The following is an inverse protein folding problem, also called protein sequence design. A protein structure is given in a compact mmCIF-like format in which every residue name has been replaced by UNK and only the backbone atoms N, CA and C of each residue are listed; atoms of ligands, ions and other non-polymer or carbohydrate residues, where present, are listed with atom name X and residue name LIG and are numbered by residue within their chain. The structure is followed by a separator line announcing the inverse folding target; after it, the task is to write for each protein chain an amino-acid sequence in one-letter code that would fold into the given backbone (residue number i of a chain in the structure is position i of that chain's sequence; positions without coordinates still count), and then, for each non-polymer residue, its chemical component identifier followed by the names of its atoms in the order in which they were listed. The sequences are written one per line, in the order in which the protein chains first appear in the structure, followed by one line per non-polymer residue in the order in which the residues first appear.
data_IF_937268086618
#
_entry.id   IF_937268086618
#
_cell.length_a   1.000
_cell.length_b   1.000
_cell.length_c   1.000
_cell.angle_alpha   90.00
_cell.angle_beta   90.00
_cell.angle_gamma   90.00
#
_symmetry.space_group_name_H-M   'P 1'
#
loop_
_entity.id
_entity.type
_entity.pdbx_description
1 polymer ?
#
# COMPACT_ATOMS: atom_id res chain seq x y z
N UNK A 1 -48.07 9.73 88.56
CA UNK A 1 -47.11 8.26 87.71
C UNK A 1 -46.64 8.97 86.47
N UNK A 2 -45.63 9.35 86.35
CA UNK A 2 -45.10 9.75 84.82
C UNK A 2 -45.41 9.10 83.81
N UNK A 3 -45.84 9.51 82.50
CA UNK A 3 -46.15 8.52 81.62
C UNK A 3 -44.92 8.86 80.52
N UNK A 4 -44.28 7.36 79.96
CA UNK A 4 -43.18 7.34 78.97
C UNK A 4 -43.83 7.73 77.71
N UNK A 5 -43.01 8.59 76.78
CA UNK A 5 -43.69 8.48 75.20
C UNK A 5 -42.32 7.80 74.83
N UNK A 6 -42.73 7.05 73.84
CA UNK A 6 -41.80 5.95 73.11
C UNK A 6 -42.13 6.75 71.29
N UNK A 7 -40.84 7.23 71.03
CA UNK A 7 -40.95 7.40 69.80
C UNK A 7 -40.05 6.45 68.64
N UNK A 8 -40.72 6.25 67.96
CA UNK A 8 -40.49 5.07 66.48
C UNK A 8 -39.71 6.09 65.38
N UNK A 9 -38.82 6.26 65.32
CA UNK A 9 -37.65 6.87 64.24
C UNK A 9 -37.24 5.64 62.98
N UNK A 10 -38.47 5.97 62.13
CA UNK A 10 -38.17 5.36 60.93
C UNK A 10 -37.03 5.55 60.26
N UNK A 11 -35.90 5.06 59.73
CA UNK A 11 -34.56 5.33 59.01
C UNK A 11 -35.06 4.90 57.53
N UNK A 12 -35.17 6.08 56.43
CA UNK A 12 -35.41 5.99 55.06
C UNK A 12 -34.03 5.42 54.37
N UNK A 13 -34.01 4.13 54.33
CA UNK A 13 -32.72 3.79 53.68
C UNK A 13 -32.70 4.82 51.79
N UNK A 14 -31.75 5.41 51.05
CA UNK A 14 -31.89 5.73 49.74
C UNK A 14 -30.63 4.72 49.28
N UNK A 15 -31.64 3.91 48.50
CA UNK A 15 -30.47 2.49 48.02
C UNK A 15 -29.77 3.71 46.49
N UNK A 16 -28.23 3.83 46.48
CA UNK A 16 -27.98 4.42 45.33
C UNK A 16 -28.12 3.21 44.44
N UNK A 17 -28.93 3.36 43.18
CA UNK A 17 -28.30 2.60 42.25
C UNK A 17 -26.90 2.98 41.19
N UNK A 18 -26.56 2.11 41.18
CA UNK A 18 -25.27 2.19 40.31
C UNK A 18 -26.18 2.18 38.72
N UNK A 19 -26.37 3.09 38.02
CA UNK A 19 -26.76 2.75 36.90
C UNK A 19 -25.71 2.71 35.90
N UNK A 20 -25.00 1.21 35.71
CA UNK A 20 -24.11 1.44 34.50
C UNK A 20 -24.06 2.15 33.16
N UNK A 21 -23.30 3.16 32.83
CA UNK A 21 -23.01 4.04 32.30
C UNK A 21 -22.61 3.20 30.44
N UNK A 22 -24.06 3.19 29.76
CA UNK A 22 -23.59 2.08 28.67
C UNK A 22 -23.13 3.04 28.08
N UNK A 23 -21.29 2.68 27.35
CA UNK A 23 -20.64 3.07 26.71
C UNK A 23 -21.08 3.24 25.58
N UNK A 24 -22.10 4.35 24.75
CA UNK A 24 -22.46 4.61 23.60
C UNK A 24 -21.10 4.20 22.35
N UNK A 25 -21.47 2.82 22.13
CA UNK A 25 -20.64 2.51 20.62
C UNK A 25 -20.54 3.65 19.91
N UNK A 26 -19.70 4.31 19.48
CA UNK A 26 -19.35 5.28 18.53
C UNK A 26 -19.37 4.24 17.45
N UNK A 27 -20.14 4.84 16.19
CA UNK A 27 -20.14 4.32 15.16
C UNK A 27 -19.35 5.70 13.80
N UNK A 28 -19.46 4.65 12.63
CA UNK A 28 -18.49 5.69 11.44
C UNK A 28 -19.77 5.06 10.30
N UNK A 29 -20.54 5.91 9.40
CA UNK A 29 -20.65 5.59 8.42
C UNK A 29 -19.29 5.81 7.34
N UNK A 30 -19.60 4.55 6.53
CA UNK A 30 -18.82 4.32 5.28
C UNK A 30 -18.59 5.04 4.49
N UNK A 31 -17.88 5.85 3.86
CA UNK A 31 -18.29 7.07 2.35
C UNK A 31 -18.15 6.06 0.95
N UNK A 32 -19.18 6.53 0.38
CA UNK A 32 -18.55 6.16 -0.85
C UNK A 32 -17.11 6.35 -1.70
N UNK A 33 -16.39 5.35 -2.21
CA UNK A 33 -15.48 5.87 -2.67
C UNK A 33 -15.27 5.15 -4.48
N UNK A 34 -16.36 4.64 -4.77
CA UNK A 34 -16.08 4.20 -5.72
C UNK A 34 -15.88 5.56 -7.22
N UNK A 35 -15.13 5.32 -8.37
CA UNK A 35 -14.89 6.04 -8.72
C UNK A 35 -13.51 6.73 -8.90
N UNK A 36 -13.14 6.59 -7.57
CA UNK A 36 -11.52 7.35 -6.82
C UNK A 36 -10.32 6.17 -7.62
N UNK A 37 -9.38 6.77 -7.19
CA UNK A 37 -7.70 6.09 -7.67
C UNK A 37 -8.06 5.54 -5.91
N UNK A 38 -7.28 4.36 -5.73
CA UNK A 38 -6.50 3.96 -4.92
C UNK A 38 -6.54 4.98 -3.60
N UNK A 39 -5.22 5.86 -3.83
CA UNK A 39 -4.86 6.75 -2.57
C UNK A 39 -6.01 7.68 -2.56
N UNK A 40 -6.71 8.47 -3.12
CA UNK A 40 -7.94 9.23 -2.92
C UNK A 40 -8.73 8.70 -1.86
N UNK A 41 -9.61 7.27 -2.43
CA UNK A 41 -10.03 6.36 -1.45
C UNK A 41 -9.46 6.17 0.12
N UNK A 42 -7.79 5.99 -0.60
CA UNK A 42 -7.51 6.00 1.29
C UNK A 42 -7.96 7.01 1.86
N UNK A 43 -7.28 8.60 1.28
CA UNK A 43 -7.73 9.56 1.91
C UNK A 43 -9.00 9.80 2.72
N UNK A 44 -9.80 9.67 1.91
CA UNK A 44 -11.33 9.91 2.08
C UNK A 44 -12.05 8.59 3.40
N UNK A 45 -11.54 7.25 3.17
CA UNK A 45 -11.57 6.53 4.45
C UNK A 45 -11.00 6.84 5.38
N UNK A 46 -9.53 7.08 5.68
CA UNK A 46 -8.96 7.97 6.46
C UNK A 46 -9.39 8.75 7.29
N UNK A 47 -10.15 10.12 6.69
CA UNK A 47 -10.69 10.87 7.43
C UNK A 47 -12.23 10.74 7.61
N UNK A 48 -12.67 9.78 7.52
CA UNK A 48 -13.90 8.51 8.30
C UNK A 48 -13.59 8.68 9.56
N UNK A 49 -12.13 7.78 9.32
CA UNK A 49 -11.77 7.31 10.94
C UNK A 49 -11.58 5.65 10.32
N UNK A 50 -11.78 5.35 9.31
CA UNK A 50 -11.61 3.83 8.41
C UNK A 50 -10.15 4.16 8.33
N UNK A 51 -9.95 2.24 8.08
CA UNK A 51 -8.89 1.91 7.42
C UNK A 51 -8.68 1.54 6.03
N UNK A 52 -7.78 1.47 5.09
CA UNK A 52 -7.63 0.95 4.09
C UNK A 52 -7.24 -0.53 4.15
N UNK A 53 -8.23 -1.49 3.81
CA UNK A 53 -7.97 -2.71 4.10
C UNK A 53 -7.32 -3.32 2.74
N UNK A 54 -7.75 -5.15 2.57
CA UNK A 54 -7.54 -5.41 1.05
C UNK A 54 -7.54 -4.84 0.39
N UNK A 55 -6.80 -4.91 -1.41
CA UNK A 55 -7.08 -4.28 -2.43
C UNK A 55 -7.04 -5.59 -3.47
N UNK A 56 -8.36 -5.97 -4.32
CA UNK A 56 -8.55 -6.75 -5.12
C UNK A 56 -8.72 -6.13 -6.76
N UNK A 57 -8.88 -6.92 -7.71
CA UNK A 57 -8.99 -6.42 -9.06
C UNK A 57 -10.00 -7.12 -9.85
N UNK A 58 -11.04 -6.49 -10.60
CA UNK A 58 -12.23 -6.81 -11.71
C UNK A 58 -11.85 -6.17 -12.59
N UNK A 59 -12.21 -6.80 -13.41
CA UNK A 59 -11.91 -6.63 -15.30
C UNK A 59 -12.34 -5.44 -15.50
N UNK A 60 -12.06 -4.09 -15.87
CA UNK A 60 -13.09 -3.21 -16.22
C UNK A 60 -13.32 -3.45 -18.12
N UNK A 61 -14.79 -3.01 -17.47
CA UNK A 61 -15.74 -3.19 -19.13
C UNK A 61 -16.34 -1.88 -19.06
N UNK A 62 -16.52 -1.20 -20.19
CA UNK A 62 -17.30 0.04 -20.00
C UNK A 62 -19.00 0.01 -19.51
N UNK A 63 -19.15 -1.41 -19.42
CA UNK A 63 -20.80 -1.28 -18.43
C UNK A 63 -20.98 -0.77 -17.06
N UNK A 64 -19.16 -0.83 -16.59
CA UNK A 64 -19.31 -0.60 -15.24
C UNK A 64 -19.51 1.13 -14.95
N UNK A 65 -19.22 1.98 -15.85
CA UNK A 65 -19.98 3.28 -15.97
C UNK A 65 -18.85 4.04 -15.41
N UNK A 66 -17.64 3.73 -14.72
CA UNK A 66 -16.74 3.94 -13.99
C UNK A 66 -15.37 3.59 -14.50
N UNK A 67 -14.27 4.83 -14.60
CA UNK A 67 -12.86 5.11 -15.14
C UNK A 67 -12.09 4.04 -15.07
N UNK A 68 -11.45 3.44 -15.51
CA UNK A 68 -10.24 2.38 -15.55
C UNK A 68 -9.71 2.91 -14.31
N UNK A 69 -9.14 2.07 -13.85
CA UNK A 69 -7.70 2.60 -12.07
C UNK A 69 -8.42 2.98 -11.24
N UNK A 70 -9.72 3.00 -10.85
CA UNK A 70 -11.07 3.23 -9.95
C UNK A 70 -11.44 2.41 -9.59
N UNK A 71 -11.90 2.42 -7.95
CA UNK A 71 -12.75 1.71 -7.22
C UNK A 71 -14.01 1.48 -7.85
N UNK A 72 -14.29 -0.07 -8.11
CA UNK A 72 -15.42 -0.94 -8.39
C UNK A 72 -16.62 -1.14 -7.54
N UNK A 73 -15.95 -1.73 -6.65
CA UNK A 73 -16.78 -2.28 -5.16
C UNK A 73 -15.99 -1.59 -4.08
N UNK A 74 -16.92 -1.67 -3.21
CA UNK A 74 -15.78 -1.71 -1.94
C UNK A 74 -17.15 -2.63 -0.64
N UNK A 75 -16.47 -3.05 0.40
CA UNK A 75 -16.76 -4.07 1.58
C UNK A 75 -16.62 -3.06 2.44
N UNK A 76 -16.84 -2.82 3.86
CA UNK A 76 -18.10 -2.75 3.31
C UNK A 76 -18.98 -1.81 3.03
N UNK A 77 -20.13 -1.96 2.78
CA UNK A 77 -21.08 -1.13 2.04
C UNK A 77 -21.35 0.49 1.78
N UNK A 78 -20.92 1.69 1.51
CA UNK A 78 -21.05 2.91 1.36
C UNK A 78 -22.83 2.74 2.40
N UNK A 79 -22.55 3.60 2.98
CA UNK A 79 -23.67 4.12 4.37
C UNK A 79 -23.95 3.19 5.12
N UNK A 80 -23.14 1.97 5.63
CA UNK A 80 -23.07 1.21 6.26
C UNK A 80 -22.10 1.59 7.29
N UNK A 81 -22.65 1.28 8.74
CA UNK A 81 -22.14 2.00 9.98
C UNK A 81 -21.59 0.76 11.02
N UNK A 82 -19.78 1.08 10.86
CA UNK A 82 -19.62 0.31 11.04
C UNK A 82 -18.34 1.01 12.46
N UNK A 83 -17.26 0.22 13.61
CA UNK A 83 -16.70 0.39 14.25
C UNK A 83 -15.65 1.82 13.73
N UNK A 84 -15.50 2.86 14.41
CA UNK A 84 -14.15 3.31 14.34
C UNK A 84 -12.57 2.27 14.08
N UNK A 85 -11.70 2.61 12.51
CA UNK A 85 -11.01 1.48 12.38
C UNK A 85 -10.73 0.46 11.79
N UNK A 86 -12.42 0.56 11.38
CA UNK A 86 -12.63 -0.98 10.58
C UNK A 86 -11.88 -0.84 9.48
N UNK A 87 -11.64 -1.72 8.79
CA UNK A 87 -10.98 -2.25 7.34
C UNK A 87 -11.63 -2.25 6.12
N UNK A 88 -11.64 -1.55 5.17
CA UNK A 88 -12.42 -1.45 3.63
C UNK A 88 -11.79 -1.96 3.02
N UNK A 89 -12.44 -2.89 2.60
CA UNK A 89 -11.69 -3.79 0.94
C UNK A 89 -12.00 -2.95 0.07
N UNK A 90 -11.42 -2.67 -1.12
CA UNK A 90 -11.74 -2.00 -2.04
C UNK A 90 -11.41 -3.35 -3.25
N UNK A 91 -12.38 -3.21 -4.33
CA UNK A 91 -11.91 -3.77 -5.83
C UNK A 91 -12.03 -2.64 -6.43
N UNK A 92 -10.09 -2.57 -7.48
CA UNK A 92 -10.12 -1.69 -8.28
C UNK A 92 -10.55 -2.15 -9.70
N UNK A 93 -11.10 -1.30 -10.54
CA UNK A 93 -11.27 -1.65 -11.98
C UNK A 93 -9.85 -1.39 -12.91
N UNK A 94 -9.64 -2.93 -13.56
CA UNK A 94 -8.19 -2.80 -13.90
C UNK A 94 -8.16 -3.08 -15.38
N UNK A 95 -7.92 -3.20 -16.71
CA UNK A 95 -7.27 -3.78 -17.75
C UNK A 95 -6.50 -4.80 -17.30
N UNK A 96 -6.57 -5.93 -17.99
CA UNK A 96 -5.55 -6.59 -17.86
C UNK A 96 -4.32 -6.41 -19.01
N UNK A 97 -3.06 -6.42 -18.14
CA UNK A 97 -1.64 -6.03 -18.72
C UNK A 97 -0.97 -7.38 -19.01
N UNK A 98 -0.86 -8.36 -18.59
CA UNK A 98 -0.80 -9.56 -18.91
C UNK A 98 -1.85 -10.67 -19.14
N UNK A 99 -0.88 -11.41 -20.33
CA UNK A 99 -2.09 -12.96 -20.32
C UNK A 99 -0.96 -13.75 -20.35
N UNK A 100 -1.25 -14.95 -19.71
CA UNK A 100 -1.02 -16.72 -19.83
C UNK A 100 -1.68 -17.08 -20.72
N UNK A 101 -1.20 -17.54 -21.46
CA UNK A 101 -1.38 -18.78 -22.81
C UNK A 101 -0.91 -20.17 -22.63
N UNK A 102 -1.75 -21.02 -22.12
CA UNK A 102 -1.46 -21.98 -21.86
C UNK A 102 -2.05 -23.21 -21.97
N UNK A 103 -1.62 -24.46 -22.12
CA UNK A 103 -2.15 -25.46 -22.51
C UNK A 103 -1.37 -26.95 -21.53
N UNK A 104 -1.76 -28.17 -21.89
CA UNK A 104 -1.16 -28.89 -21.20
C UNK A 104 0.30 -29.56 -20.48
N UNK A 105 0.92 -28.53 -21.72
CA UNK A 105 2.55 -28.88 -22.01
C UNK A 105 3.65 -27.27 -22.20
N UNK A 106 2.65 -26.05 -22.48
CA UNK A 106 3.51 -25.20 -22.58
C UNK A 106 2.61 -24.15 -21.64
N UNK A 107 3.17 -22.66 -21.12
CA UNK A 107 3.11 -21.22 -20.82
C UNK A 107 3.39 -20.81 -21.38
N UNK A 108 3.16 -19.49 -21.81
CA UNK A 108 3.49 -18.46 -22.30
C UNK A 108 3.09 -17.38 -21.94
N UNK A 109 3.54 -16.08 -21.10
CA UNK A 109 3.56 -15.36 -20.76
C UNK A 109 3.45 -14.17 -21.27
N UNK A 110 2.63 -13.02 -22.13
CA UNK A 110 2.67 -12.04 -22.91
C UNK A 110 2.50 -11.15 -22.08
N UNK A 111 3.73 -9.75 -22.72
CA UNK A 111 3.63 -9.14 -21.89
C UNK A 111 2.64 -7.90 -22.47
N UNK A 112 1.90 -7.28 -22.20
CA UNK A 112 0.98 -6.11 -22.85
C UNK A 112 0.53 -4.74 -21.90
N UNK A 113 1.70 -4.41 -21.16
CA UNK A 113 2.02 -3.29 -20.10
C UNK A 113 2.00 -2.25 -20.78
N UNK A 114 2.77 -2.44 -22.16
CA UNK A 114 3.26 -1.43 -23.10
C UNK A 114 5.04 -0.51 -22.93
N UNK A 115 5.54 -1.09 -21.52
CA UNK A 115 6.57 -1.33 -21.09
C UNK A 115 6.86 -2.26 -20.82
N UNK A 116 8.67 -2.42 -20.58
CA UNK A 116 9.27 -3.50 -20.01
C UNK A 116 8.64 -3.58 -18.60
N UNK A 117 8.44 -5.13 -18.40
CA UNK A 117 7.99 -5.52 -17.61
C UNK A 117 9.56 -6.54 -16.75
N UNK A 118 9.60 -6.07 -15.69
CA UNK A 118 10.90 -7.32 -14.97
C UNK A 118 10.21 -8.16 -14.49
N UNK A 119 11.19 -9.32 -14.82
CA UNK A 119 11.06 -10.74 -14.46
C UNK A 119 11.24 -11.55 -13.19
N UNK A 120 12.02 -10.20 -12.79
CA UNK A 120 12.34 -10.71 -10.92
C UNK A 120 11.34 -9.95 -10.24
N UNK A 121 11.18 -11.40 -9.53
CA UNK A 121 9.89 -11.46 -8.17
C UNK A 121 8.62 -11.74 -8.90
N UNK A 122 8.22 -12.05 -10.52
CA UNK A 122 6.99 -12.58 -11.18
C UNK A 122 7.57 -14.47 -11.08
N UNK A 123 6.49 -15.06 -10.74
CA UNK A 123 6.65 -16.62 -10.60
C UNK A 123 4.99 -17.04 -10.85
N UNK A 124 4.69 -18.31 -11.41
CA UNK A 124 3.42 -18.76 -11.77
C UNK A 124 3.64 -20.53 -10.47
N UNK A 125 2.88 -20.05 -9.83
CA UNK A 125 3.05 -20.99 -8.39
C UNK A 125 1.56 -21.93 -8.81
N UNK A 126 1.16 -23.06 -8.13
CA UNK A 126 0.45 -23.94 -8.25
C UNK A 126 -0.09 -23.34 -6.76
N UNK A 127 -1.30 -23.47 -6.86
CA UNK A 127 -2.14 -22.98 -5.94
C UNK A 127 -2.29 -23.82 -4.60
N UNK A 128 -1.46 -25.49 -4.75
CA UNK A 128 -1.27 -26.02 -3.11
C UNK A 128 -0.04 -26.09 -3.42
N UNK A 129 0.73 -25.18 -4.07
CA UNK A 129 2.35 -24.95 -3.63
C UNK A 129 3.20 -25.99 -4.19
N UNK A 130 2.60 -27.41 -5.01
CA UNK A 130 3.25 -28.42 -5.30
C UNK A 130 3.79 -28.74 -6.86
N UNK A 131 4.37 -26.96 -7.18
CA UNK A 131 5.35 -26.45 -8.46
C UNK A 131 5.33 -25.04 -8.41
N UNK A 132 6.17 -24.79 -8.69
CA UNK A 132 6.66 -23.15 -8.96
C UNK A 132 7.80 -23.10 -10.38
N UNK A 133 7.54 -22.23 -11.11
CA UNK A 133 8.40 -21.82 -12.04
C UNK A 133 8.30 -20.75 -11.81
N UNK A 134 10.30 -20.30 -12.32
CA UNK A 134 10.29 -18.63 -11.44
C UNK A 134 10.59 -17.93 -13.07
N UNK A 135 10.16 -16.21 -13.43
CA UNK A 135 10.32 -16.12 -14.61
C UNK A 135 12.05 -15.88 -15.27
N UNK A 136 12.57 -15.67 -14.27
CA UNK A 136 13.95 -15.07 -14.32
C UNK A 136 14.41 -16.41 -15.32
N UNK A 137 14.19 -17.47 -15.21
CA UNK A 137 14.43 -18.65 -15.87
C UNK A 137 14.42 -18.50 -17.48
N UNK A 138 14.23 -16.86 -17.81
CA UNK A 138 13.56 -16.85 -19.63
C UNK A 138 15.03 -16.36 -20.32
N UNK A 139 15.89 -16.18 -18.57
CA UNK A 139 17.47 -15.40 -18.67
C UNK A 139 17.19 -14.29 -19.71
N UNK A 140 16.35 -13.29 -19.41
CA UNK A 140 16.24 -12.31 -19.57
C UNK A 140 15.64 -11.24 -18.34
N UNK A 141 16.19 -9.72 -17.98
CA UNK A 141 15.91 -9.52 -16.75
C UNK A 141 14.28 -8.59 -17.05
N UNK A 142 14.16 -8.53 -18.31
CA UNK A 142 12.50 -7.90 -18.12
C UNK A 142 11.98 -8.56 -19.69
N UNK A 143 11.00 -8.45 -19.83
CA UNK A 143 10.07 -8.58 -21.06
C UNK A 143 9.75 -6.82 -22.01
N UNK A 144 10.38 -6.75 -22.75
CA UNK A 144 9.95 -5.53 -23.60
C UNK A 144 8.41 -5.45 -24.02
N UNK A 145 8.18 -4.53 -24.41
CA UNK A 145 6.40 -4.47 -24.98
C UNK A 145 6.30 -4.99 -25.88
N UNK A 146 5.62 -6.02 -25.66
CA UNK A 146 5.22 -7.29 -26.90
C UNK A 146 6.19 -8.52 -26.80
N UNK A 147 7.04 -8.11 -26.18
CA UNK A 147 8.01 -10.14 -25.62
C UNK A 147 7.39 -10.78 -24.83
N UNK A 148 7.59 -12.19 -25.11
CA UNK A 148 7.02 -13.04 -24.02
C UNK A 148 7.97 -13.93 -23.94
N UNK A 149 7.45 -14.54 -22.68
CA UNK A 149 8.45 -15.94 -21.96
C UNK A 149 7.53 -16.94 -22.34
N UNK A 150 8.08 -18.09 -22.88
CA UNK A 150 7.48 -19.39 -22.82
C UNK A 150 8.20 -20.55 -21.82
N UNK A 151 7.73 -21.52 -21.38
CA UNK A 151 7.99 -22.52 -20.81
C UNK A 151 7.44 -23.81 -21.61
N UNK A 152 8.00 -24.66 -21.99
CA UNK A 152 7.93 -26.07 -21.99
C UNK A 152 8.08 -27.22 -21.23
N UNK A 153 6.58 -28.04 -20.52
CA UNK A 153 7.16 -29.08 -20.02
C UNK A 153 7.55 -30.36 -20.89
N UNK A 154 7.71 -30.18 -22.30
CA UNK A 154 8.18 -31.54 -23.17
C UNK A 154 9.28 -30.97 -23.95
N UNK A 155 10.42 -31.48 -24.32
CA UNK A 155 11.17 -31.90 -25.10
C UNK A 155 10.69 -30.67 -26.46
N UNK A 156 11.11 -29.55 -27.13
CA UNK A 156 10.85 -28.64 -28.17
C UNK A 156 11.96 -28.26 -28.60
N UNK A 157 12.48 -27.78 -29.70
CA UNK A 157 13.75 -27.43 -30.43
C UNK A 157 13.28 -26.00 -30.79
N UNK A 158 11.93 -25.52 -30.91
CA UNK A 158 11.66 -24.23 -30.86
C UNK A 158 10.04 -23.83 -30.22
N UNK A 159 10.58 -22.16 -29.85
CA UNK A 159 9.36 -21.76 -29.76
C UNK A 159 7.75 -21.67 -30.36
N UNK A 160 6.73 -22.13 -29.61
CA UNK A 160 5.22 -21.96 -30.33
C UNK A 160 5.03 -20.50 -30.73
N UNK A 161 4.80 -20.37 -31.97
CA UNK A 161 4.24 -18.53 -32.05
C UNK A 161 2.93 -18.63 -31.50
N UNK A 162 2.99 -17.61 -30.28
CA UNK A 162 1.85 -17.31 -30.28
C UNK A 162 1.16 -15.89 -30.27
N UNK A 163 0.04 -15.46 -30.16
CA UNK A 163 -0.77 -14.07 -30.99
C UNK A 163 -0.44 -13.27 -30.01
N UNK A 164 0.28 -12.12 -30.54
CA UNK A 164 0.74 -10.68 -29.28
C UNK A 164 1.82 -10.93 -29.12
N UNK A 165 2.75 -12.42 -29.56
CA UNK A 165 3.81 -12.10 -29.42
C UNK A 165 5.30 -11.48 -30.23
N UNK A 166 5.44 -10.47 -30.20
CA UNK A 166 6.67 -10.00 -31.30
C UNK A 166 8.01 -10.89 -31.15
N UNK A 167 8.74 -11.21 -29.81
CA UNK A 167 9.72 -12.00 -29.75
C UNK A 167 9.44 -12.65 -28.51
N UNK A 168 10.10 -14.24 -28.65
CA UNK A 168 9.87 -15.13 -27.57
C UNK A 168 10.65 -15.25 -27.10
N UNK A 169 11.16 -15.61 -25.77
CA UNK A 169 12.20 -15.69 -24.65
C UNK A 169 11.52 -17.20 -24.14
N UNK A 170 12.13 -18.17 -24.42
CA UNK A 170 11.98 -19.51 -24.15
C UNK A 170 13.38 -20.71 -23.71
N UNK A 171 12.40 -21.45 -22.67
CA UNK A 171 13.00 -22.68 -22.68
C UNK A 171 11.92 -23.81 -22.27
N UNK A 172 12.69 -25.40 -22.26
CA UNK A 172 12.66 -26.68 -21.41
C UNK A 172 12.48 -26.46 -20.91
N UNK A 173 11.96 -27.06 -19.75
CA UNK A 173 12.36 -27.84 -18.39
C UNK A 173 11.49 -29.76 -18.20
N UNK A 174 12.46 -30.31 -17.71
CA UNK A 174 11.97 -31.85 -17.36
C UNK A 174 11.45 -31.41 -15.94
N UNK A 175 11.76 -30.86 -15.52
CA UNK A 175 11.48 -30.88 -13.50
C UNK A 175 10.12 -30.68 -13.42
N UNK A 176 9.30 -31.79 -13.14
CA UNK A 176 7.86 -31.61 -12.86
C UNK A 176 7.38 -30.49 -11.64
N UNK A 177 8.19 -30.45 -10.68
CA UNK A 177 8.13 -29.64 -9.81
C UNK A 177 8.09 -28.03 -10.65
N UNK A 178 8.14 -27.53 -11.35
CA UNK A 178 8.01 -26.11 -12.40
C UNK A 178 6.53 -26.08 -13.43
N UNK A 179 5.95 -27.13 -13.10
CA UNK A 179 5.29 -27.24 -14.37
C UNK A 179 3.77 -27.16 -13.72
N UNK A 180 3.70 -25.98 -13.28
CA UNK A 180 2.47 -25.34 -12.54
C UNK A 180 1.70 -25.15 -13.00
N UNK A 181 1.45 -25.12 -14.36
CA UNK A 181 0.30 -24.34 -15.13
C UNK A 181 -0.74 -26.05 -15.69
N UNK A 182 -0.04 -27.02 -15.50
CA UNK A 182 -0.39 -28.45 -15.93
C UNK A 182 -1.37 -29.00 -14.65
N UNK A 183 -2.73 -29.75 -15.02
CA UNK A 183 -3.01 -30.65 -14.10
C UNK A 183 -2.28 -31.87 -13.83
N UNK A 184 -0.85 -31.97 -13.92
CA UNK A 184 -0.25 -33.00 -12.74
C UNK A 184 -0.40 -32.92 -11.63
N UNK A 185 -0.04 -34.12 -10.91
CA UNK A 185 0.15 -33.57 -9.76
C UNK A 185 -1.29 -33.40 -8.51
N UNK A 186 -2.31 -33.41 -9.03
CA UNK A 186 -3.67 -33.08 -9.08
C UNK A 186 -3.80 -31.42 -8.69
N UNK A 187 -2.93 -30.84 -9.39
CA UNK A 187 -2.88 -28.98 -9.81
C UNK A 187 -4.34 -29.39 -10.18
N UNK A 188 -5.25 -28.21 -9.26
CA UNK A 188 -6.12 -27.52 -9.85
C UNK A 188 -6.14 -26.65 -10.56
N UNK A 189 -5.36 -25.23 -9.96
CA UNK A 189 -4.87 -24.21 -10.49
C UNK A 189 -3.83 -23.44 -9.95
N UNK A 190 -3.68 -22.51 -10.27
CA UNK A 190 -1.84 -21.96 -10.19
C UNK A 190 -2.22 -19.98 -10.12
N UNK A 191 -1.51 -19.41 -9.35
CA UNK A 191 -0.94 -18.27 -9.56
C UNK A 191 -0.34 -17.49 -9.98
N UNK A 192 -0.62 -16.25 -10.28
CA UNK A 192 0.58 -15.49 -11.20
C UNK A 192 0.99 -14.74 -10.07
N UNK A 193 2.24 -14.70 -9.47
CA UNK A 193 2.57 -14.09 -8.32
C UNK A 193 3.52 -13.19 -8.68
N UNK A 194 3.39 -11.78 -8.21
CA UNK A 194 4.58 -10.62 -8.37
C UNK A 194 4.90 -10.18 -6.81
N UNK A 195 5.99 -10.16 -6.84
CA UNK A 195 6.32 -9.73 -5.81
C UNK A 195 5.90 -10.53 -3.94
N UNK A 196 5.24 -11.73 -4.14
CA UNK A 196 5.07 -12.16 -3.13
C UNK A 196 3.09 -11.83 -3.26
N UNK A 197 2.49 -11.07 -4.08
CA UNK A 197 1.32 -10.91 -4.47
C UNK A 197 0.60 -12.16 -5.48
N UNK A 198 -0.70 -12.05 -5.54
CA UNK A 198 -1.20 -13.06 -6.58
C UNK A 198 -2.24 -12.19 -7.32
N UNK A 199 -1.55 -12.07 -8.61
CA UNK A 199 -1.94 -10.97 -9.62
C UNK A 199 -3.14 -11.58 -10.20
N UNK A 200 -3.38 -13.15 -10.55
CA UNK A 200 -4.40 -13.88 -10.98
C UNK A 200 -4.17 -15.34 -10.62
N UNK A 201 -5.29 -15.87 -10.41
CA UNK A 201 -5.41 -17.47 -10.02
C UNK A 201 -6.55 -17.73 -11.45
N UNK A 202 -5.47 -19.28 -11.83
CA UNK A 202 -5.84 -19.43 -13.10
C UNK A 202 -6.34 -20.99 -13.04
N UNK A 203 -7.26 -21.74 -13.60
CA UNK A 203 -7.31 -23.61 -14.06
C UNK A 203 -6.28 -24.03 -13.92
N UNK A 204 -5.64 -24.88 -13.80
CA UNK A 204 -4.43 -25.78 -14.16
C UNK A 204 -5.21 -26.34 -15.33
N UNK A 205 -4.48 -26.82 -16.85
CA UNK A 205 -4.45 -27.09 -17.90
C UNK A 205 -4.43 -28.95 -17.84
N UNK A 206 -5.96 -29.37 -18.01
CA UNK A 206 -6.37 -30.99 -18.01
C UNK A 206 -5.21 -31.40 -19.18
N UNK A 207 -5.11 -32.44 -19.47
CA UNK A 207 -4.28 -33.05 -20.13
C UNK A 207 -5.28 -33.38 -21.74
N UNK A 208 -4.45 -32.80 -22.76
CA UNK A 208 -5.09 -32.25 -24.17
C UNK A 208 -6.44 -31.26 -24.20
N UNK A 209 -5.75 -30.35 -23.41
CA UNK A 209 -7.05 -28.99 -23.43
C UNK A 209 -6.25 -28.15 -24.42
N UNK A 210 -7.31 -27.21 -25.54
CA UNK A 210 -6.93 -26.65 -26.26
C UNK A 210 -6.49 -25.44 -25.45
N UNK A 211 -5.42 -24.46 -26.01
CA UNK A 211 -4.46 -23.24 -25.44
C UNK A 211 -6.09 -22.39 -24.31
N UNK A 212 -5.62 -22.48 -22.88
CA UNK A 212 -6.52 -21.58 -22.14
C UNK A 212 -5.83 -20.10 -22.41
N UNK A 213 -6.38 -19.22 -21.77
CA UNK A 213 -6.28 -18.18 -21.34
C UNK A 213 -6.45 -17.56 -19.94
N UNK A 214 -5.85 -17.14 -19.24
CA UNK A 214 -5.83 -16.35 -18.29
C UNK A 214 -5.15 -15.01 -18.10
N UNK A 215 -5.86 -14.35 -17.56
CA UNK A 215 -5.66 -12.80 -17.46
C UNK A 215 -5.36 -11.72 -16.50
N UNK A 216 -3.87 -10.94 -16.43
CA UNK A 216 -3.94 -10.39 -15.00
C UNK A 216 -3.53 -8.98 -15.27
N UNK A 217 -4.09 -8.19 -14.15
CA UNK A 217 -3.85 -6.59 -14.22
C UNK A 217 -1.97 -6.96 -13.35
N UNK A 218 -1.21 -6.51 -14.48
CA UNK A 218 0.27 -5.97 -13.13
C UNK A 218 0.26 -4.96 -13.47
N UNK A 219 0.91 -4.28 -12.58
CA UNK A 219 1.06 -2.72 -12.34
C UNK A 219 2.17 -2.31 -13.61
N UNK A 220 2.17 -1.82 -13.98
CA UNK A 220 2.80 -1.11 -15.48
C UNK A 220 4.14 0.16 -14.33
N UNK A 221 5.23 0.21 -14.85
CA UNK A 221 6.12 1.26 -13.94
C UNK A 221 5.66 2.42 -14.31
N UNK A 222 5.27 3.12 -15.18
CA UNK A 222 4.36 4.36 -15.76
C UNK A 222 2.76 4.51 -14.99
N UNK A 223 2.38 3.47 -14.16
CA UNK A 223 1.68 4.13 -13.54
C UNK A 223 1.59 4.70 -12.16
N UNK A 224 2.31 5.65 -11.68
CA UNK A 224 2.64 5.83 -10.82
C UNK A 224 1.71 6.39 -9.69
N UNK A 225 1.08 5.33 -9.00
CA UNK A 225 0.03 6.17 -7.55
C UNK A 225 0.89 6.79 -6.76
N UNK A 226 2.59 6.64 -7.21
CA UNK A 226 2.94 7.33 -5.88
C UNK A 226 3.46 8.59 -6.49
N UNK A 227 3.88 9.73 -5.47
CA UNK A 227 4.20 11.50 -5.79
C UNK A 227 6.21 10.81 -6.29
N UNK A 228 6.35 11.37 -7.49
CA UNK A 228 7.68 11.57 -7.58
C UNK A 228 8.60 12.57 -6.96
N UNK A 229 8.45 12.89 -5.87
CA UNK A 229 8.85 13.83 -4.97
C UNK A 229 8.60 13.45 -3.19
N UNK A 230 9.16 13.92 -2.55
CA UNK A 230 9.17 14.19 -1.40
C UNK A 230 8.62 15.39 -0.62
N UNK A 231 8.25 15.92 -0.27
CA UNK A 231 7.45 17.47 0.29
C UNK A 231 7.54 17.92 1.60
N UNK A 232 8.47 18.65 1.65
CA UNK A 232 9.12 18.97 2.99
C UNK A 232 8.39 20.79 3.22
N UNK A 233 7.54 21.11 4.19
CA UNK A 233 7.27 22.12 4.88
C UNK A 233 7.51 22.22 6.32
N UNK A 234 8.35 23.31 7.06
CA UNK A 234 8.88 23.64 7.77
C UNK A 234 9.47 24.77 8.50
N UNK A 235 8.98 25.25 10.01
CA UNK A 235 9.32 26.41 10.73
C UNK A 235 10.73 26.09 11.43
N UNK A 236 10.84 27.40 12.14
CA UNK A 236 11.66 26.63 13.78
C UNK A 236 11.18 25.38 14.20
N UNK A 237 9.99 25.46 15.01
CA UNK A 237 9.13 24.82 15.95
C UNK A 237 8.52 23.48 15.40
N UNK A 238 8.49 23.32 13.97
CA UNK A 238 7.60 22.45 13.29
C UNK A 238 7.79 22.04 12.04
N UNK A 239 8.54 20.84 11.88
CA UNK A 239 8.63 19.80 10.38
C UNK A 239 7.74 18.59 9.79
N UNK A 240 7.13 19.10 8.88
CA UNK A 240 5.73 18.16 8.27
C UNK A 240 6.62 17.63 6.77
N UNK A 241 6.34 15.96 6.64
CA UNK A 241 6.87 15.70 5.54
C UNK A 241 4.63 15.29 5.32
N UNK A 242 4.52 16.16 3.89
CA UNK A 242 3.22 16.21 3.39
C UNK A 242 2.94 15.68 2.20
N UNK A 243 1.44 14.83 1.65
CA UNK A 243 1.29 14.45 0.24
C UNK A 243 0.30 16.02 0.06
N UNK A 244 1.14 16.86 -0.60
CA UNK A 244 -0.75 17.65 -1.22
C UNK A 244 -0.86 17.36 -2.54
N UNK A 245 -0.60 16.03 -2.85
CA UNK A 245 -1.08 14.95 -4.29
C UNK A 245 -2.56 15.28 -4.27
N UNK A 246 -3.39 15.02 -5.52
CA UNK A 246 -4.74 14.70 -5.21
C UNK A 246 -4.84 13.29 -5.17
N UNK A 247 -4.05 12.04 -5.93
CA UNK A 247 -4.56 11.45 -6.37
C UNK A 247 -3.47 10.16 -6.33
N UNK A 248 -2.19 10.39 -5.28
CA UNK A 248 -0.89 9.44 -5.28
C UNK A 248 -0.76 9.22 -3.94
N UNK A 249 -0.09 8.53 -3.72
CA UNK A 249 0.98 8.18 -2.64
C UNK A 249 1.77 8.52 -2.68
N UNK A 250 2.11 9.80 -0.81
CA UNK A 250 3.76 9.91 -0.72
C UNK A 250 4.04 8.60 -0.64
N UNK A 251 5.08 8.17 -0.79
CA UNK A 251 5.84 6.85 -0.14
C UNK A 251 6.76 7.45 0.78
N UNK A 252 6.94 7.03 2.33
CA UNK A 252 7.87 7.16 3.14
C UNK A 252 8.91 5.90 3.74
N UNK A 253 8.33 4.93 3.37
CA UNK A 253 9.19 3.77 3.22
C UNK A 253 10.94 3.74 3.52
N UNK A 254 11.11 4.22 2.55
CA UNK A 254 12.55 4.68 2.11
C UNK A 254 13.31 6.17 2.38
N UNK A 255 12.20 6.57 2.42
CA UNK A 255 12.70 7.86 2.75
C UNK A 255 13.42 8.17 4.49
N UNK A 256 14.52 8.26 4.03
CA UNK A 256 15.95 8.87 4.95
C UNK A 256 16.44 10.16 5.09
N UNK A 257 16.00 10.90 6.20
CA UNK A 257 17.08 12.40 6.15
C UNK A 257 18.21 12.17 6.92
N UNK A 258 18.93 13.29 6.63
CA UNK A 258 20.20 12.48 7.14
C UNK A 258 20.38 13.74 8.66
N UNK A 259 20.77 13.48 9.45
CA UNK A 259 20.88 14.67 10.69
C UNK A 259 21.92 15.46 10.83
N UNK A 260 22.04 16.33 10.54
CA UNK A 260 23.59 17.19 11.01
C UNK A 260 23.28 18.16 11.81
N UNK A 261 22.62 17.31 12.84
CA UNK A 261 22.56 18.80 14.15
C UNK A 261 23.83 18.57 14.78
N UNK A 262 25.01 19.39 15.37
CA UNK A 262 25.93 19.67 15.75
C UNK A 262 25.69 18.82 17.22
N UNK A 263 24.68 18.27 17.36
CA UNK A 263 24.61 18.07 19.07
C UNK A 263 24.15 16.22 19.21
N UNK A 264 24.11 15.99 18.00
CA UNK A 264 23.95 14.57 18.03
C UNK A 264 25.38 13.81 17.92
N UNK A 265 25.84 12.64 18.81
CA UNK A 265 26.33 12.17 18.80
C UNK A 265 27.15 11.66 17.48
N UNK A 266 26.01 11.42 17.08
CA UNK A 266 26.65 10.66 15.13
C UNK A 266 26.49 11.76 14.38
N UNK A 267 27.21 12.46 13.75
CA UNK A 267 26.16 13.16 12.76
C UNK A 267 26.09 13.11 11.23
N UNK A 268 25.39 13.24 10.34
CA UNK A 268 24.74 12.42 9.52
C UNK A 268 24.34 11.10 9.64
N UNK A 269 23.65 11.14 11.00
CA UNK A 269 22.70 9.60 11.55
C UNK A 269 21.40 9.67 10.44
N UNK A 270 20.81 8.81 10.20
CA UNK A 270 19.88 8.38 9.13
C UNK A 270 18.66 8.69 9.97
N UNK A 271 17.45 9.13 9.75
CA UNK A 271 16.14 9.35 10.42
C UNK A 271 15.32 8.74 9.08
N UNK A 272 14.56 7.56 9.27
CA UNK A 272 13.94 6.91 8.28
C UNK A 272 12.74 7.67 8.86
N UNK A 273 11.69 8.28 8.07
CA UNK A 273 10.70 8.80 7.95
C UNK A 273 9.46 8.28 7.97
N UNK A 274 9.58 7.11 7.03
CA UNK A 274 8.48 5.90 7.17
C UNK A 274 8.67 4.80 8.12
N UNK A 275 9.17 5.11 9.64
CA UNK A 275 9.31 3.72 10.79
C UNK A 275 8.37 4.18 11.84
N UNK A 276 7.53 3.47 11.51
CA UNK A 276 6.92 3.56 12.15
C UNK A 276 6.80 3.82 14.01
N UNK A 277 8.25 2.86 14.20
CA UNK A 277 8.66 2.83 15.79
C UNK A 277 9.25 4.23 15.90
N UNK A 278 9.66 5.09 15.52
CA UNK A 278 9.50 6.50 15.72
C UNK A 278 8.57 7.25 16.12
N UNK A 279 7.20 7.01 15.97
CA UNK A 279 5.93 7.86 16.38
C UNK A 279 5.89 6.86 17.97
N UNK A 280 5.52 7.66 18.64
CA UNK A 280 5.19 6.93 20.06
C UNK A 280 3.96 6.23 20.02
N UNK A 281 2.92 6.55 19.52
CA UNK A 281 1.34 5.86 19.93
C UNK A 281 1.11 5.18 17.90
N UNK A 282 1.20 3.75 17.92
CA UNK A 282 1.35 3.15 16.54
C UNK A 282 -0.30 2.56 17.17
N UNK A 283 -0.80 3.14 18.15
CA UNK A 283 -2.52 2.19 17.64
C UNK A 283 -3.18 3.60 16.62
N UNK A 284 -2.71 4.40 16.42
CA UNK A 284 -3.63 5.80 15.28
C UNK A 284 -2.41 5.77 13.87
N UNK A 285 -1.55 4.83 13.73
CA UNK A 285 -0.68 4.90 13.09
C UNK A 285 -1.48 3.34 11.51
N UNK A 286 -2.11 4.12 10.80
CA UNK A 286 -2.64 3.45 9.55
C UNK A 286 -1.31 2.96 8.75
N UNK A 287 -0.41 3.78 8.27
CA UNK A 287 0.80 3.02 7.56
C UNK A 287 1.46 4.18 7.27
N UNK A 288 2.32 4.64 7.87
CA UNK A 288 3.25 5.76 8.23
C UNK A 288 4.14 5.65 6.87
N UNK A 289 4.62 4.78 6.29
CA UNK A 289 5.33 4.41 4.96
C UNK A 289 5.17 4.60 4.05
N UNK A 290 3.47 5.22 3.75
CA UNK A 290 3.09 6.25 2.92
C UNK A 290 1.93 7.13 3.06
N UNK A 291 1.71 8.06 2.78
CA UNK A 291 1.22 9.31 3.24
C UNK A 291 -0.45 8.81 1.96
N UNK A 292 -1.51 9.01 2.48
CA UNK A 292 -2.49 9.24 1.21
C UNK A 292 -2.68 10.75 1.00
N UNK A 293 -3.36 11.36 -0.18
CA UNK A 293 -3.67 12.43 -0.28
C UNK A 293 -3.67 13.69 0.52
N UNK A 294 -3.44 14.59 1.08
CA UNK A 294 -4.14 15.25 2.05
C UNK A 294 -3.29 14.99 3.43
N UNK A 295 -2.70 13.90 3.75
CA UNK A 295 -1.84 13.33 4.74
C UNK A 295 -0.37 13.92 5.09
N UNK A 296 0.08 13.98 6.62
CA UNK A 296 1.37 14.40 6.56
C UNK A 296 1.69 13.84 8.13
N UNK A 297 3.11 13.42 8.14
CA UNK A 297 3.75 13.28 9.41
C UNK A 297 4.32 14.78 10.16
N UNK A 298 4.16 14.71 11.68
CA UNK A 298 4.42 16.65 12.06
C UNK A 298 5.78 15.86 13.23
N UNK A 299 7.10 16.64 13.04
CA UNK A 299 8.14 16.50 14.25
C UNK A 299 7.46 18.09 14.64
N UNK A 300 8.38 17.54 16.03
CA UNK A 300 7.58 18.83 16.70
C UNK A 300 9.18 19.37 17.65
N UNK A 301 9.83 20.70 17.49
CA UNK A 301 10.47 21.14 18.27
C UNK A 301 10.13 21.57 19.37
N UNK A 302 10.13 20.06 20.57
CA UNK A 302 9.74 19.40 21.81
C UNK A 302 8.58 19.50 22.24
N UNK A 303 7.85 19.55 22.75
CA UNK A 303 6.29 19.90 23.22
C UNK A 303 5.35 20.49 22.87
N UNK A 304 4.16 20.74 21.85
CA UNK A 304 3.74 21.55 21.17
C UNK A 304 1.98 21.83 21.81
N UNK A 305 1.23 22.17 22.71
CA UNK A 305 -0.16 21.97 23.02
C UNK A 305 -1.06 22.09 21.90
N UNK A 306 -0.72 23.15 20.65
CA UNK A 306 -1.40 23.39 19.60
C UNK A 306 -0.06 23.86 18.35
N UNK A 307 0.47 23.02 17.74
CA UNK A 307 1.43 23.60 16.76
C UNK A 307 0.82 23.83 15.50
N UNK A 308 0.88 24.88 15.12
CA UNK A 308 0.59 25.48 13.92
C UNK A 308 0.84 24.98 12.72
N UNK A 309 0.69 24.18 11.85
CA UNK A 309 1.06 23.38 10.96
C UNK A 309 1.73 24.67 9.31
N UNK A 310 2.96 24.53 8.80
CA UNK A 310 3.29 25.38 8.01
C UNK A 310 2.45 25.44 6.61
N UNK A 311 2.09 24.09 6.49
CA UNK A 311 0.92 23.70 5.62
C UNK A 311 -0.35 22.78 6.02
N UNK A 312 -1.75 23.22 5.34
CA UNK A 312 -2.91 22.16 6.09
C UNK A 312 -2.73 20.79 5.88
N UNK A 313 -2.56 19.52 6.85
CA UNK A 313 -2.76 17.88 6.18
C UNK A 313 -3.39 17.85 7.54
N UNK A 314 -3.74 16.18 7.28
CA UNK A 314 -3.88 15.67 8.37
C UNK A 314 -3.02 14.63 9.00
N UNK A 315 -2.59 14.86 10.18
CA UNK A 315 -1.59 14.62 10.49
C UNK A 315 -1.43 13.24 11.45
N UNK A 316 -1.01 12.05 10.76
CA UNK A 316 -1.47 10.67 11.00
C UNK A 316 -0.19 10.62 12.15
N UNK A 317 0.54 10.69 12.26
CA UNK A 317 1.59 10.76 13.29
C UNK A 317 2.55 11.95 13.78
N UNK A 318 2.95 11.74 14.68
CA UNK A 318 3.91 12.62 15.53
C UNK A 318 4.90 12.22 16.07
N UNK A 319 6.32 13.20 16.41
CA UNK A 319 7.11 12.79 16.92
C UNK A 319 7.45 14.01 17.44
N UNK A 320 7.77 14.43 18.87
CA UNK A 320 8.73 15.33 19.42
C UNK A 320 9.98 15.30 19.82
N UNK A 321 10.53 16.02 19.20
CA UNK A 321 12.22 16.12 19.48
C UNK A 321 12.73 16.90 20.52
N UNK A 322 13.49 16.51 21.02
CA UNK A 322 14.43 17.85 22.11
C UNK A 322 14.95 19.19 21.08
N UNK A 323 14.92 20.37 21.67
CA UNK A 323 14.78 21.33 21.05
C UNK A 323 16.67 21.27 20.36
N UNK A 324 17.39 20.70 21.12
CA UNK A 324 18.83 20.90 20.52
C UNK A 324 19.20 19.87 19.91
N UNK A 325 18.30 18.99 19.60
CA UNK A 325 18.43 17.99 18.35
C UNK A 325 17.82 17.97 17.01
N UNK A 326 17.12 18.39 16.93
CA UNK A 326 16.30 18.74 15.88
C UNK A 326 17.34 18.96 14.99
N UNK A 327 16.38 18.36 13.55
CA UNK A 327 17.62 18.20 12.46
C UNK A 327 17.66 19.51 11.31
N UNK A 328 16.33 20.11 11.18
CA UNK A 328 16.09 21.14 10.68
C UNK A 328 16.58 22.44 11.07
N UNK A 329 17.29 22.22 12.29
CA UNK A 329 17.75 24.11 12.44
C UNK A 329 19.07 24.68 11.67
N UNK A 330 19.73 23.11 11.02
CA UNK A 330 20.65 23.13 9.87
C UNK A 330 20.56 22.64 8.77
N UNK A 331 20.92 22.98 7.50
CA UNK A 331 21.17 22.17 6.50
C UNK A 331 20.75 20.75 6.14
N UNK A 332 20.11 20.13 5.96
CA UNK A 332 19.86 18.69 5.79
C UNK A 332 19.76 17.76 4.55
N UNK A 333 19.93 16.57 4.70
CA UNK A 333 20.11 15.68 3.05
C UNK A 333 19.01 14.83 3.22
N UNK A 334 18.28 14.61 1.95
CA UNK A 334 17.50 13.08 1.92
C UNK A 334 18.64 12.51 0.71
N UNK A 335 18.43 11.60 0.25
CA UNK A 335 18.64 10.51 -0.65
C UNK A 335 17.77 10.24 -1.19
N UNK A 336 17.71 10.81 -2.48
CA UNK A 336 17.06 9.75 -3.61
C UNK A 336 16.62 8.54 -3.46
N UNK A 337 16.04 7.89 -3.55
CA UNK A 337 15.85 6.29 -4.05
C UNK A 337 15.93 5.77 -5.68
N UNK A 338 15.51 6.88 -5.99
CA UNK A 338 15.42 7.03 -7.65
C UNK A 338 16.60 6.82 -8.20
N UNK A 339 17.25 7.47 -8.02
CA UNK A 339 19.02 7.72 -8.33
C UNK A 339 19.93 7.96 -7.88
N UNK A 340 19.85 7.50 -6.25
CA UNK A 340 20.89 7.11 -4.91
C UNK A 340 21.90 8.67 -4.71
N UNK A 341 21.11 9.59 -5.53
CA UNK A 341 21.82 10.87 -5.05
C UNK A 341 21.02 11.86 -3.92
N UNK A 342 22.21 12.73 -3.23
CA UNK A 342 22.30 13.27 -1.83
C UNK A 342 21.60 14.32 -2.48
N UNK A 343 20.38 14.88 -1.91
CA UNK A 343 19.91 16.64 -2.31
C UNK A 343 19.61 17.08 -1.05
N UNK A 344 20.12 18.42 -0.83
CA UNK A 344 20.09 19.08 0.61
C UNK A 344 19.55 19.69 0.39
N UNK A 345 18.25 20.23 1.63
CA UNK A 345 17.03 21.03 2.25
C UNK A 345 17.73 22.12 2.85
N UNK A 346 17.64 23.22 2.61
CA UNK A 346 18.14 24.30 3.53
C UNK A 346 17.71 24.37 5.03
N UNK A 347 18.77 24.94 5.84
CA UNK A 347 17.99 25.18 7.37
C UNK A 347 16.42 25.89 7.24
N UNK A 348 15.58 25.62 8.50
CA UNK A 348 14.42 26.78 8.63
C UNK A 348 15.16 28.21 8.63
N UNK A 349 13.91 28.97 8.02
CA UNK A 349 14.32 30.91 7.92
C UNK A 349 13.24 30.67 9.13
N UNK A 350 13.76 32.15 10.26
CA UNK A 350 13.13 32.13 11.27
C UNK A 350 11.70 33.07 10.39
N UNK A 351 11.34 33.01 11.19
CA UNK A 351 9.71 33.61 11.30
C UNK A 351 9.10 33.62 9.85
N UNK A 352 9.28 32.29 9.40
CA UNK A 352 8.90 32.15 7.97
C UNK A 352 8.38 30.91 7.70
N UNK A 353 7.87 30.29 7.14
CA UNK A 353 7.56 28.21 6.65
C UNK A 353 8.65 28.42 5.42
N UNK A 354 9.38 27.05 5.52
CA UNK A 354 10.42 26.69 4.57
C UNK A 354 9.77 26.14 3.56
N UNK A 355 9.81 25.75 2.52
CA UNK A 355 9.30 24.56 1.89
C UNK A 355 10.68 23.93 0.76
N UNK A 356 11.05 22.55 1.24
CA UNK A 356 11.55 22.21 0.43
C UNK A 356 11.08 20.88 -0.52
N UNK A 357 11.22 20.60 -1.61
CA UNK A 357 10.48 19.39 -2.51
C UNK A 357 11.56 19.04 -3.01
N UNK A 358 11.92 17.54 -3.21
CA UNK A 358 13.01 16.98 -3.75
C UNK A 358 12.68 15.40 -4.58
N UNK A 359 13.34 15.38 -5.49
CA UNK A 359 12.95 14.06 -6.10
C UNK A 359 13.16 13.16 -5.47
N UNK A 360 12.10 11.61 -5.41
CA UNK A 360 12.16 10.70 -4.77
C UNK A 360 13.44 9.91 -5.22
#
# INVERSE_FOLDING_TARGET
MRALILSFMTSLWLATSLVPAAAQATTVAVPDVRGLGVPAAAAQLHEAGLRLGATGALQWTEASGLPVNTIGEQSPAAGETVAPGTEVTLTVLRTPKVALIYDDNDLTLVNQTGAPLPLAGISINAADGAALFRADRWFTAALGPGDCGQVWSVPRGDAKQVEGCESIFWLTTGNSAEHAWTALNNVTAFNLVQNGEVRASCPAAPANTEPLRCEAYVPAPDQAEEAPFVYFAYTEDVFVVANPTADQWMPLRETVVFNFSPNISVPGAGVPLGDPSLYGDTARVEDVGRLAPGECVLLTRGVLDSPTLPIPCRVIAQLSIGPALIFWATPFELESVSDGLRRTCPASTPGKPTLCILPR
#
